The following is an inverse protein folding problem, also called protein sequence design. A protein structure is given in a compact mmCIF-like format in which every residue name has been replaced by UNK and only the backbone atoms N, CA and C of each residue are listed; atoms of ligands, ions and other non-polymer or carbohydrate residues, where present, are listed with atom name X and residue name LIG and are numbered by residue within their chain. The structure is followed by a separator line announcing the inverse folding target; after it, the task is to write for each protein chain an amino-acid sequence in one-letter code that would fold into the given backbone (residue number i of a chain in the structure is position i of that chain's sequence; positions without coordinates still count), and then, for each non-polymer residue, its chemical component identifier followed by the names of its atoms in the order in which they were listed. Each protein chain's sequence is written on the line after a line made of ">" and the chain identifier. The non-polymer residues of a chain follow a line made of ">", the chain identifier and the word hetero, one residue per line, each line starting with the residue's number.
data_IF_889845404152
#
_entry.id   IF_889845404152
#
_cell.length_a   1.000
_cell.length_b   1.000
_cell.length_c   1.000
_cell.angle_alpha   90.00
_cell.angle_beta   90.00
_cell.angle_gamma   90.00
#
_symmetry.space_group_name_H-M   'P 1'
#
loop_
_entity.id
_entity.type
_entity.pdbx_description
1 polymer ?
#
# COMPACT_ATOMS: atom_id res chain seq x y z
N UNK A 1 5.08 -31.01 -19.85
CA UNK A 1 5.48 -31.52 -18.80
C UNK A 1 6.78 -30.39 -17.98
N UNK A 2 6.11 -29.84 -17.33
CA UNK A 2 7.37 -29.25 -16.62
C UNK A 2 8.40 -29.77 -15.58
N UNK A 3 9.26 -30.14 -15.82
CA UNK A 3 10.27 -30.70 -14.54
C UNK A 3 10.14 -30.41 -13.00
N UNK A 4 9.15 -30.84 -12.09
CA UNK A 4 9.49 -30.70 -11.05
C UNK A 4 10.92 -30.64 -10.15
N UNK A 5 11.48 -30.01 -10.38
CA UNK A 5 12.76 -30.01 -9.44
C UNK A 5 12.39 -29.65 -8.18
N UNK A 6 12.89 -31.33 -7.33
CA UNK A 6 12.87 -31.34 -5.89
C UNK A 6 13.16 -29.96 -5.53
N UNK A 7 12.71 -29.28 -4.36
CA UNK A 7 13.24 -27.63 -3.96
C UNK A 7 13.48 -28.28 -2.78
N UNK A 8 14.51 -28.78 -2.25
CA UNK A 8 15.26 -29.29 -1.19
C UNK A 8 16.00 -28.22 -0.27
N UNK A 9 14.88 -27.70 0.68
CA UNK A 9 15.58 -26.33 1.32
C UNK A 9 14.50 -25.64 1.92
N UNK A 10 14.61 -25.18 3.21
CA UNK A 10 13.70 -24.12 3.83
C UNK A 10 13.52 -23.08 3.10
N UNK A 11 12.80 -22.02 3.43
CA UNK A 11 12.47 -20.65 2.30
C UNK A 11 13.80 -19.81 2.76
N UNK A 12 14.65 -20.04 4.12
CA UNK A 12 15.87 -18.97 4.23
C UNK A 12 16.71 -19.70 3.26
N UNK A 13 17.15 -20.90 3.76
CA UNK A 13 18.29 -21.34 2.52
C UNK A 13 18.28 -21.12 1.33
N UNK A 14 16.62 -20.98 0.67
CA UNK A 14 16.95 -20.42 -0.70
C UNK A 14 16.76 -18.45 -0.73
N UNK A 15 16.25 -17.95 -0.02
CA UNK A 15 16.90 -17.05 0.18
C UNK A 15 18.63 -16.42 0.57
N UNK A 16 19.06 -17.11 1.11
CA UNK A 16 20.65 -16.83 0.89
C UNK A 16 21.59 -17.37 0.15
N UNK A 17 20.66 -18.56 -0.89
CA UNK A 17 21.15 -18.90 -2.26
C UNK A 17 21.19 -17.99 -2.94
N UNK A 18 19.82 -17.16 -2.80
CA UNK A 18 19.75 -15.90 -4.06
C UNK A 18 20.95 -14.62 -3.28
N UNK A 19 21.01 -14.67 -2.25
CA UNK A 19 22.21 -13.65 -1.92
C UNK A 19 21.52 -12.74 -0.44
N UNK A 20 20.34 -13.47 -0.03
CA UNK A 20 20.09 -12.89 0.47
C UNK A 20 20.79 -12.37 2.22
N UNK A 21 21.13 -11.09 2.82
CA UNK A 21 21.47 -10.47 3.63
C UNK A 21 20.77 -10.36 5.16
N UNK A 22 20.67 -11.06 6.01
CA UNK A 22 19.57 -10.93 6.84
C UNK A 22 20.08 -10.42 8.84
N UNK A 23 19.13 -9.41 8.88
CA UNK A 23 19.25 -8.81 9.94
C UNK A 23 19.45 -9.59 11.13
N UNK A 24 19.39 -8.99 12.53
CA UNK A 24 19.70 -9.93 13.67
C UNK A 24 18.40 -10.49 13.53
N UNK A 25 17.41 -9.93 13.88
CA UNK A 25 15.69 -10.23 13.84
C UNK A 25 15.16 -11.50 12.95
N UNK A 26 16.12 -11.85 12.18
CA UNK A 26 16.13 -12.84 11.06
C UNK A 26 15.35 -12.53 9.73
N UNK A 27 15.22 -11.16 9.91
CA UNK A 27 14.56 -10.09 8.33
C UNK A 27 14.92 -9.96 7.62
N UNK A 28 15.17 -10.03 6.29
CA UNK A 28 15.92 -9.96 5.09
C UNK A 28 16.19 -8.61 4.21
N UNK A 29 17.49 -8.00 5.06
CA UNK A 29 17.56 -6.42 4.90
C UNK A 29 17.75 -6.14 3.47
N UNK A 30 18.55 -7.00 2.82
CA UNK A 30 18.83 -6.87 1.29
C UNK A 30 19.76 -8.14 0.82
N UNK A 31 19.50 -7.83 -0.59
CA UNK A 31 20.41 -8.86 -1.50
C UNK A 31 21.15 -8.11 -1.91
N UNK A 32 21.78 -7.08 -1.41
CA UNK A 32 22.95 -6.09 -2.38
C UNK A 32 22.59 -6.23 -4.07
N UNK A 33 21.40 -5.63 -4.36
CA UNK A 33 20.55 -5.31 -5.93
C UNK A 33 20.14 -4.82 -5.70
N UNK A 34 20.41 -3.75 -5.24
CA UNK A 34 18.36 -2.19 -5.59
C UNK A 34 18.89 -1.80 -6.51
N UNK A 35 20.12 -1.85 -7.55
CA UNK A 35 19.68 -1.33 -8.87
C UNK A 35 18.90 -2.32 -9.67
N UNK A 36 18.87 -3.77 -9.70
CA UNK A 36 18.01 -4.82 -10.53
C UNK A 36 16.41 -4.36 -9.74
N UNK A 37 16.58 -4.30 -8.59
CA UNK A 37 15.48 -4.40 -7.55
C UNK A 37 14.59 -3.27 -8.05
N UNK A 38 15.06 -1.83 -7.86
CA UNK A 38 14.68 -1.10 -8.64
C UNK A 38 13.93 -0.50 -10.17
N UNK A 39 14.72 -1.21 -10.71
CA UNK A 39 14.69 -1.74 -12.03
C UNK A 39 13.13 -2.30 -12.62
N UNK A 40 12.86 -3.69 -11.80
CA UNK A 40 12.30 -4.21 -11.78
C UNK A 40 10.70 -3.98 -11.02
N UNK A 41 10.86 -3.41 -10.20
CA UNK A 41 9.50 -2.47 -9.66
C UNK A 41 9.10 -1.52 -10.32
N UNK A 42 10.19 -1.27 -11.10
CA UNK A 42 9.13 0.13 -12.00
C UNK A 42 9.35 -0.82 -13.40
N UNK A 43 9.77 -1.68 -13.49
CA UNK A 43 9.40 -2.49 -15.18
C UNK A 43 8.86 -3.87 -15.26
N UNK A 44 9.06 -4.50 -14.24
CA UNK A 44 8.77 -5.96 -13.57
C UNK A 44 8.44 -6.00 -13.01
N UNK A 45 8.53 -7.83 -11.59
CA UNK A 45 7.99 -7.21 -10.49
C UNK A 45 8.98 -7.72 -9.53
N UNK A 46 9.46 -7.08 -8.31
CA UNK A 46 9.75 -7.78 -7.19
C UNK A 46 9.45 -8.50 -5.99
N UNK A 47 9.51 -9.68 -5.61
CA UNK A 47 9.40 -10.31 -4.12
C UNK A 47 10.21 -10.04 -3.14
N UNK A 48 9.28 -9.49 -2.21
CA UNK A 48 9.66 -9.29 -1.22
C UNK A 48 9.19 -10.44 0.05
N UNK A 49 9.87 -10.79 0.83
CA UNK A 49 9.81 -11.70 2.23
C UNK A 49 9.08 -10.67 3.29
N UNK A 50 7.49 -10.73 3.50
CA UNK A 50 7.01 -9.90 4.77
C UNK A 50 6.80 -10.85 5.72
N UNK A 51 7.52 -12.01 5.69
CA UNK A 51 6.97 -12.72 7.25
C UNK A 51 6.69 -12.23 8.28
N UNK A 52 7.58 -11.41 8.47
CA UNK A 52 7.49 -10.64 10.55
C UNK A 52 6.20 -9.51 10.46
N UNK A 53 5.86 -9.59 9.25
CA UNK A 53 4.38 -9.15 9.95
C UNK A 53 3.29 -9.76 10.57
N UNK A 54 2.66 -9.03 11.42
CA UNK A 54 1.97 -9.39 12.39
C UNK A 54 0.71 -10.22 11.53
N UNK A 55 -0.06 -11.53 11.62
CA UNK A 55 -1.23 -11.73 11.34
C UNK A 55 -2.23 -12.44 12.27
N UNK A 56 -3.07 -11.65 12.51
CA UNK A 56 -3.85 -11.96 13.18
C UNK A 56 -5.45 -12.51 12.77
N UNK A 57 -5.80 -13.46 13.33
CA UNK A 57 -6.71 -14.60 12.73
C UNK A 57 -8.40 -13.95 13.76
N UNK A 58 -9.32 -13.06 13.29
CA UNK A 58 -10.25 -13.39 14.16
C UNK A 58 -11.38 -14.27 13.79
N UNK A 59 -11.97 -14.76 14.65
CA UNK A 59 -13.05 -15.77 14.51
C UNK A 59 -14.01 -15.76 15.10
N UNK A 60 -15.34 -16.74 14.80
CA UNK A 60 -16.39 -16.19 15.84
C UNK A 60 -17.93 -15.15 14.88
N UNK A 61 -19.16 -15.36 15.14
CA UNK A 61 -19.83 -14.85 14.55
C UNK A 61 -19.85 -13.37 14.98
N UNK A 62 -19.41 -12.63 15.38
CA UNK A 62 -19.78 -10.99 16.03
C UNK A 62 -18.27 -10.40 15.15
N UNK A 63 -17.52 -11.97 14.53
CA UNK A 63 -15.68 -10.49 14.30
C UNK A 63 -15.97 -9.43 13.96
N UNK A 64 -17.17 -9.34 12.77
CA UNK A 64 -17.38 -7.97 11.69
C UNK A 64 -17.78 -6.91 12.95
N UNK A 65 -18.52 -6.94 13.40
CA UNK A 65 -19.68 -6.13 14.46
C UNK A 65 -18.31 -5.76 15.15
N UNK A 66 -17.25 -6.63 15.84
CA UNK A 66 -16.33 -6.40 16.99
C UNK A 66 -15.17 -5.28 15.62
N UNK A 67 -14.99 -5.66 15.03
CA UNK A 67 -13.63 -5.20 14.04
C UNK A 67 -14.57 -3.61 13.59
N UNK A 68 -15.65 -3.62 13.48
CA UNK A 68 -16.37 -2.32 13.38
C UNK A 68 -16.47 -1.37 14.35
N UNK A 69 -16.29 -2.01 16.05
CA UNK A 69 -16.24 -1.37 17.17
C UNK A 69 -14.93 -0.92 17.09
N UNK A 70 -13.92 -1.48 17.07
CA UNK A 70 -12.61 -1.65 16.75
C UNK A 70 -11.55 -0.41 16.30
N UNK A 71 -11.60 -0.21 15.12
CA UNK A 71 -11.01 0.62 14.38
C UNK A 71 -11.84 1.53 13.55
N UNK A 72 -11.19 2.15 12.51
CA UNK A 72 -12.05 3.24 11.63
C UNK A 72 -12.48 3.23 10.15
N UNK A 73 -12.61 1.94 9.58
CA UNK A 73 -13.12 1.82 8.79
C UNK A 73 -14.70 1.28 8.85
N UNK A 74 -15.37 0.88 7.81
CA UNK A 74 -16.77 0.30 7.87
C UNK A 74 -16.85 -1.38 7.45
N UNK A 75 -16.51 -1.93 8.49
CA UNK A 75 -17.08 -3.85 7.98
C UNK A 75 -18.23 -4.21 7.98
N UNK A 76 -18.93 -3.51 8.44
CA UNK A 76 -20.83 -4.31 8.12
C UNK A 76 -20.97 -4.14 6.78
N UNK A 77 -21.47 -5.42 6.62
CA UNK A 77 -21.97 -5.81 4.96
C UNK A 77 -20.74 -6.42 3.84
N UNK A 78 -19.54 -6.37 4.90
CA UNK A 78 -18.09 -6.97 3.83
C UNK A 78 -18.33 -8.78 3.63
N UNK A 79 -18.59 -9.23 2.29
CA UNK A 79 -18.49 -10.55 2.09
C UNK A 79 -17.38 -10.96 1.97
N UNK A 80 -17.31 -12.82 1.88
CA UNK A 80 -15.66 -13.20 2.04
C UNK A 80 -14.92 -13.01 0.58
N UNK A 81 -13.82 -12.76 0.67
CA UNK A 81 -13.01 -12.36 -0.79
C UNK A 81 -13.26 -10.55 -0.93
N UNK A 82 -13.99 -10.17 0.17
CA UNK A 82 -13.84 -8.74 0.22
C UNK A 82 -12.90 -8.18 1.59
N UNK A 83 -11.86 -7.03 1.31
CA UNK A 83 -11.06 -6.79 1.78
C UNK A 83 -10.95 -4.77 2.15
N UNK A 84 -10.32 -4.37 3.39
CA UNK A 84 -9.99 -2.96 3.24
C UNK A 84 -9.10 -2.60 4.57
N UNK A 85 -8.38 -1.63 4.16
CA UNK A 85 -7.61 -0.51 5.27
C UNK A 85 -8.02 -0.49 6.11
N UNK A 86 -7.71 -0.43 7.30
CA UNK A 86 -8.41 0.12 8.41
C UNK A 86 -7.36 0.94 9.57
N UNK A 87 -7.66 2.20 10.06
CA UNK A 87 -6.56 2.63 11.19
C UNK A 87 -7.32 2.17 12.75
N UNK A 88 -6.52 1.58 13.38
CA UNK A 88 -6.35 1.16 14.98
C UNK A 88 -6.19 2.50 15.93
N UNK A 89 -7.00 2.95 16.30
CA UNK A 89 -6.59 4.40 17.42
C UNK A 89 -6.78 4.19 18.44
N UNK A 90 -6.45 5.25 19.78
CA UNK A 90 -6.30 5.62 21.12
C UNK A 90 -7.93 6.23 20.87
N UNK A 91 -8.23 5.92 22.31
CA UNK A 91 -9.56 7.30 22.68
C UNK A 91 -9.96 8.56 22.28
N UNK A 92 -7.84 8.61 22.15
CA UNK A 92 -7.66 10.32 21.44
C UNK A 92 -7.25 10.71 20.16
N UNK A 93 -7.80 9.46 19.33
CA UNK A 93 -7.73 9.74 18.08
C UNK A 93 -6.05 9.42 17.44
N UNK A 94 -5.16 8.76 18.40
CA UNK A 94 -4.26 8.91 18.20
C UNK A 94 -3.80 7.41 17.26
N UNK A 95 -2.64 7.64 16.06
CA UNK A 95 -2.91 6.43 15.27
C UNK A 95 -1.67 5.32 16.01
N UNK A 96 -2.30 3.94 15.79
CA UNK A 96 -1.58 3.01 16.21
C UNK A 96 -0.77 2.04 14.90
N UNK A 97 -1.69 2.28 14.02
CA UNK A 97 -1.75 1.25 13.11
C UNK A 97 -1.92 1.30 12.34
N UNK A 98 -1.72 1.26 11.27
CA UNK A 98 -2.43 1.06 9.91
C UNK A 98 -2.66 -0.78 9.31
N UNK A 99 -3.63 -1.19 9.42
CA UNK A 99 -3.76 -2.58 9.13
C UNK A 99 -4.84 -2.53 8.04
N UNK A 100 -4.38 -3.81 6.97
CA UNK A 100 -4.90 -4.76 5.74
C UNK A 100 -5.95 -5.58 6.70
N UNK A 101 -7.58 -5.64 6.66
CA UNK A 101 -8.13 -6.57 6.63
C UNK A 101 -8.86 -7.12 5.70
N UNK A 102 -8.69 -8.88 5.64
CA UNK A 102 -9.09 -9.63 4.47
C UNK A 102 -10.49 -10.51 5.38
N UNK A 103 -11.71 -10.31 4.85
CA UNK A 103 -12.74 -11.40 5.00
C UNK A 103 -12.59 -12.77 4.40
N UNK A 104 -12.61 -13.25 4.85
CA UNK A 104 -12.82 -14.73 4.67
C UNK A 104 -14.38 -15.61 5.60
N UNK A 105 -14.90 -16.51 5.05
CA UNK A 105 -15.60 -17.35 5.07
C UNK A 105 -15.51 -18.22 6.85
N UNK A 106 -14.23 -18.35 7.03
CA UNK A 106 -14.23 -18.62 8.65
C UNK A 106 -13.59 -17.56 9.42
N UNK A 107 -13.22 -16.59 9.20
CA UNK A 107 -12.52 -15.17 9.89
C UNK A 107 -12.27 -13.85 9.16
N UNK A 108 -11.77 -13.19 9.87
CA UNK A 108 -10.94 -11.85 9.12
C UNK A 108 -9.47 -12.37 9.39
N UNK A 109 -8.30 -12.29 8.85
CA UNK A 109 -7.71 -12.21 8.43
C UNK A 109 -6.58 -10.82 8.67
N UNK A 110 -6.63 -10.19 9.78
CA UNK A 110 -6.36 -8.62 10.04
C UNK A 110 -4.23 -8.94 9.82
N UNK A 111 -3.62 -8.01 8.91
CA UNK A 111 -2.54 -8.01 8.59
C UNK A 111 -2.02 -6.56 9.11
N UNK A 112 -0.59 -6.28 10.33
CA UNK A 112 -0.48 -5.75 11.34
C UNK A 112 0.73 -5.24 11.11
N UNK A 113 1.46 -3.88 11.42
CA UNK A 113 2.51 -3.68 11.12
C UNK A 113 3.61 -4.39 12.31
N UNK A 114 4.80 -5.07 12.02
CA UNK A 114 6.07 -5.81 12.51
C UNK A 114 5.79 -5.55 14.62
N UNK A 115 5.76 -4.31 14.44
CA UNK A 115 5.62 -4.03 15.53
C UNK A 115 4.45 -3.67 16.71
N UNK A 116 3.53 -3.65 16.13
CA UNK A 116 2.10 -3.60 15.97
C UNK A 116 1.28 -4.63 16.66
N UNK A 117 1.93 -6.05 16.25
CA UNK A 117 1.50 -7.29 16.26
C UNK A 117 0.85 -7.35 17.63
N UNK A 118 1.80 -7.49 18.85
CA UNK A 118 1.45 -8.21 20.16
C UNK A 118 0.55 -7.05 20.66
N UNK A 119 0.68 -5.59 20.40
CA UNK A 119 -0.05 -4.88 21.09
C UNK A 119 -1.42 -4.87 20.77
N UNK A 120 -1.67 -4.74 19.10
CA UNK A 120 -2.98 -5.10 19.04
C UNK A 120 -3.88 -6.39 19.13
N UNK A 121 -2.99 -7.34 19.54
CA UNK A 121 -3.26 -8.58 19.71
C UNK A 121 -3.80 -8.62 21.01
N UNK A 122 -3.23 -7.79 21.87
CA UNK A 122 -3.33 -7.66 23.61
C UNK A 122 -4.94 -6.58 23.38
N UNK A 123 -4.64 -5.80 22.65
CA UNK A 123 -5.51 -4.56 22.87
C UNK A 123 -6.71 -5.38 22.49
N UNK A 124 -7.19 -6.14 21.37
CA UNK A 124 -8.11 -6.64 20.86
C UNK A 124 -9.07 -7.84 21.77
N UNK A 125 -8.01 -8.70 22.69
CA UNK A 125 -8.74 -9.82 23.62
C UNK A 125 -8.86 -8.65 24.53
N UNK A 126 -8.60 -7.80 25.25
CA UNK A 126 -9.02 -6.92 26.43
C UNK A 126 -10.16 -6.49 26.16
N UNK A 127 -10.70 -6.33 24.80
CA UNK A 127 -11.83 -5.34 24.43
C UNK A 127 -13.17 -6.86 24.00
N UNK A 128 -13.04 -8.11 23.99
CA UNK A 128 -13.62 -9.15 24.09
C UNK A 128 -14.67 -9.02 25.10
N UNK A 129 -16.06 -8.86 25.07
CA UNK A 129 -16.53 -8.94 25.97
C UNK A 129 -17.43 -10.05 26.66
N UNK A 130 -18.25 -10.06 27.83
CA UNK A 130 -18.59 -11.77 28.20
C UNK A 130 -20.15 -11.71 27.15
N UNK A 131 -19.77 -12.47 26.33
CA UNK A 131 -21.13 -12.37 25.42
C UNK A 131 -20.70 -12.32 23.91
N UNK A 132 -19.29 -11.76 23.80
CA UNK A 132 -19.03 -11.59 22.31
C UNK A 132 -18.76 -13.24 21.84
N UNK A 133 -19.25 -13.49 20.66
CA UNK A 133 -18.30 -14.67 20.14
C UNK A 133 -17.62 -14.26 19.03
N UNK A 134 -16.24 -13.87 19.66
CA UNK A 134 -15.05 -13.79 18.94
C UNK A 134 -14.16 -14.22 19.70
N UNK A 135 -12.89 -14.86 18.84
CA UNK A 135 -11.61 -14.71 19.15
C UNK A 135 -10.37 -14.82 18.11
N UNK A 136 -9.54 -13.96 18.83
CA UNK A 136 -8.29 -13.27 18.14
C UNK A 136 -7.51 -14.26 18.22
N UNK A 137 -6.64 -14.78 17.21
CA UNK A 137 -5.56 -15.77 17.00
C UNK A 137 -4.54 -15.44 16.11
N UNK A 138 -2.68 -15.12 16.93
CA UNK A 138 -2.11 -14.96 16.32
C UNK A 138 -1.21 -16.21 15.46
N UNK A 139 -1.41 -16.03 14.11
CA UNK A 139 -1.15 -17.26 13.02
C UNK A 139 0.09 -16.53 12.48
N UNK A 140 0.63 -15.40 13.07
CA UNK A 140 2.17 -14.76 12.22
C UNK A 140 2.94 -16.28 11.63
N UNK A 141 3.65 -17.05 12.82
CA UNK A 141 4.50 -18.25 13.17
C UNK A 141 4.37 -19.09 12.47
N UNK A 142 2.91 -19.67 12.01
CA UNK A 142 2.33 -20.44 11.48
C UNK A 142 2.12 -20.48 9.67
N UNK A 143 2.30 -19.54 9.20
CA UNK A 143 2.59 -19.09 7.97
C UNK A 143 3.12 -17.64 7.52
N UNK A 144 3.64 -17.91 6.17
CA UNK A 144 4.82 -17.11 5.62
C UNK A 144 3.80 -16.11 4.43
N UNK A 145 4.17 -14.62 4.74
CA UNK A 145 3.73 -13.60 3.24
C UNK A 145 4.45 -12.86 2.90
N UNK A 146 4.26 -12.76 1.75
CA UNK A 146 4.87 -12.28 0.66
C UNK A 146 4.04 -11.40 -0.47
N UNK A 147 5.00 -10.11 -0.19
CA UNK A 147 4.44 -9.20 -1.40
C UNK A 147 5.27 -9.51 -3.03
N UNK A 148 3.88 -9.31 -3.85
CA UNK A 148 4.46 -9.49 -5.05
C UNK A 148 4.14 -8.02 -5.78
N UNK A 149 5.58 -7.00 -6.45
CA UNK A 149 5.03 -5.81 -6.69
C UNK A 149 5.98 -5.23 -7.71
N UNK A 150 4.84 -4.55 -9.02
CA UNK A 150 5.43 -4.14 -10.01
C UNK A 150 4.50 -4.92 -10.85
N UNK A 151 4.39 -3.91 -12.45
CA UNK A 151 3.65 -3.96 -13.21
C UNK A 151 3.11 -5.60 -14.36
N UNK A 152 4.36 -6.26 -14.09
CA UNK A 152 4.31 -7.88 -14.08
C UNK A 152 3.74 -8.64 -12.77
N UNK A 153 3.67 -8.24 -12.15
CA UNK A 153 3.13 -9.35 -10.91
C UNK A 153 1.84 -9.72 -11.10
N UNK A 154 0.46 -9.45 -12.08
CA UNK A 154 -0.30 -9.83 -12.44
C UNK A 154 -0.05 -11.17 -13.63
N UNK A 155 0.91 -10.79 -14.61
CA UNK A 155 1.20 -11.42 -15.36
C UNK A 155 1.83 -12.89 -14.81
N UNK A 156 2.20 -12.45 -13.65
CA UNK A 156 3.41 -13.74 -12.86
C UNK A 156 2.15 -14.69 -12.10
N UNK A 157 1.38 -14.39 -11.69
CA UNK A 157 0.37 -15.07 -10.65
C UNK A 157 -0.63 -15.12 -11.73
N UNK A 158 -0.94 -15.04 -12.99
CA UNK A 158 -1.38 -15.63 -13.90
C UNK A 158 -0.96 -16.93 -14.37
N UNK A 159 0.28 -16.67 -14.37
CA UNK A 159 1.64 -18.25 -15.02
C UNK A 159 1.76 -19.35 -13.85
N UNK A 160 1.16 -18.76 -12.47
CA UNK A 160 0.93 -20.08 -11.30
C UNK A 160 -0.37 -20.12 -11.06
N UNK A 161 -1.52 -19.85 -12.03
CA UNK A 161 -3.17 -20.30 -12.03
C UNK A 161 -3.87 -19.16 -11.45
N UNK A 162 -3.14 -17.87 -10.61
CA UNK A 162 -4.18 -17.16 -10.05
C UNK A 162 -4.39 -15.74 -11.10
N UNK A 163 -4.53 -15.97 -12.49
CA UNK A 163 -5.26 -15.20 -13.16
C UNK A 163 -6.08 -14.15 -12.39
N UNK A 164 -6.09 -12.59 -12.73
CA UNK A 164 -7.34 -11.71 -12.59
C UNK A 164 -7.42 -11.43 -10.84
N UNK A 165 -5.77 -12.30 -10.08
CA UNK A 165 -6.51 -11.77 -8.63
C UNK A 165 -5.16 -10.42 -8.40
N UNK A 166 -4.50 -10.47 -8.75
CA UNK A 166 -3.62 -8.61 -9.03
C UNK A 166 -4.37 -7.78 -9.25
N UNK A 167 -5.02 -7.78 -10.48
CA UNK A 167 -5.83 -6.93 -11.09
C UNK A 167 -7.37 -6.99 -10.22
N UNK A 168 -7.67 -7.09 -9.68
CA UNK A 168 -8.92 -7.06 -8.72
C UNK A 168 -8.97 -5.90 -8.03
N UNK A 169 -10.55 -5.68 -7.57
CA UNK A 169 -10.54 -4.33 -6.71
C UNK A 169 -9.81 -4.52 -5.56
N UNK A 170 -9.02 -3.93 -5.14
CA UNK A 170 -8.53 -3.52 -3.83
C UNK A 170 -8.80 -4.44 -2.60
N UNK A 171 -7.42 -5.41 -2.23
CA UNK A 171 -7.90 -6.27 -1.39
C UNK A 171 -8.92 -7.35 -1.49
N UNK A 172 -9.25 -7.55 -2.52
CA UNK A 172 -10.19 -8.59 -3.17
C UNK A 172 -9.58 -10.09 -3.40
N UNK A 173 -9.55 -10.89 -2.76
CA UNK A 173 -8.60 -11.81 -2.60
C UNK A 173 -9.39 -13.66 -2.81
N UNK A 174 -8.48 -14.31 -3.20
CA UNK A 174 -9.00 -16.21 -3.76
C UNK A 174 -8.05 -16.87 -2.97
N UNK A 175 -8.08 -17.77 -2.59
CA UNK A 175 -7.35 -19.00 -2.85
C UNK A 175 -7.17 -19.64 -3.80
N UNK A 176 -5.69 -20.09 -4.52
CA UNK A 176 -5.46 -20.64 -5.27
C UNK A 176 -4.07 -21.54 -5.04
N UNK A 177 -4.11 -22.99 -5.89
CA UNK A 177 -3.62 -24.35 -5.44
C UNK A 177 -1.77 -23.52 -6.05
N UNK A 178 -0.71 -24.09 -5.18
CA UNK A 178 0.03 -24.01 -5.49
C UNK A 178 0.52 -25.31 -5.11
N UNK A 179 1.88 -26.32 -5.93
CA UNK A 179 2.15 -27.37 -5.62
C UNK A 179 1.35 -28.49 -4.62
N UNK A 180 -0.66 -28.12 -4.99
CA UNK A 180 -1.74 -28.85 -4.31
C UNK A 180 -1.70 -28.40 -3.16
N UNK A 181 -1.29 -27.30 -2.75
CA UNK A 181 -1.57 -26.33 -0.93
C UNK A 181 -2.16 -25.29 -1.67
N UNK A 182 -3.07 -24.91 -0.79
CA UNK A 182 -3.45 -23.46 -0.55
C UNK A 182 -2.68 -22.42 -0.39
N UNK A 183 -2.59 -21.41 -1.64
CA UNK A 183 -2.43 -20.27 -1.38
C UNK A 183 -3.35 -19.11 -1.33
N UNK A 184 -3.11 -18.23 0.14
CA UNK A 184 -4.20 -17.12 -0.24
C UNK A 184 -3.33 -15.96 -1.25
N UNK A 185 -4.08 -15.23 -2.81
CA UNK A 185 -3.27 -13.95 -3.29
C UNK A 185 -4.58 -12.77 -3.05
N UNK A 186 -3.99 -11.54 -2.83
CA UNK A 186 -4.86 -10.67 -1.91
C UNK A 186 -4.36 -9.48 -3.09
N UNK A 187 -5.64 -8.49 -3.94
CA UNK A 187 -5.06 -7.61 -4.69
C UNK A 187 -4.30 -6.67 -3.84
N UNK A 188 -3.47 -5.87 -4.45
CA UNK A 188 -2.62 -4.75 -3.55
C UNK A 188 -1.28 -5.59 -2.71
N UNK A 189 -0.07 -5.06 -3.20
CA UNK A 189 0.99 -5.18 -2.83
C UNK A 189 1.25 -4.38 -1.22
N UNK A 190 0.22 -3.56 -0.81
CA UNK A 190 1.03 -2.89 0.06
C UNK A 190 1.08 -1.45 -0.02
N UNK A 191 1.76 -0.93 -1.32
CA UNK A 191 2.07 0.36 -1.70
C UNK A 191 0.66 0.87 -2.64
N UNK A 192 -0.46 0.63 -2.39
CA UNK A 192 -1.63 1.57 -2.67
C UNK A 192 -1.35 1.84 -4.16
N UNK A 193 -1.77 2.53 -5.08
CA UNK A 193 -1.77 2.03 -6.87
C UNK A 193 -0.40 2.81 -7.22
N UNK A 194 0.94 3.43 -6.42
CA UNK A 194 2.20 3.58 -6.95
C UNK A 194 2.34 2.29 -7.34
N UNK A 195 2.24 1.19 -7.05
CA UNK A 195 3.44 0.07 -7.14
C UNK A 195 1.96 -1.01 -7.07
N UNK A 196 1.13 -1.29 -8.00
CA UNK A 196 0.49 -2.58 -7.84
C UNK A 196 0.79 -3.73 -7.73
N UNK A 197 0.08 -4.93 -7.71
CA UNK A 197 0.75 -6.18 -7.70
C UNK A 197 -0.11 -6.94 -5.97
N UNK A 198 0.06 -7.79 -5.56
CA UNK A 198 -0.67 -8.85 -4.13
C UNK A 198 -0.01 -8.95 -3.20
N UNK A 199 -0.71 -9.37 -2.61
CA UNK A 199 -0.14 -9.82 -1.41
C UNK A 199 -0.41 -11.62 -1.26
N UNK A 200 0.49 -12.31 -0.61
CA UNK A 200 0.50 -13.53 -0.99
C UNK A 200 0.83 -14.38 0.90
N UNK A 201 -0.27 -15.33 1.16
CA UNK A 201 -0.04 -15.69 2.17
C UNK A 201 -0.53 -17.02 2.03
N UNK A 202 0.83 -17.98 2.05
CA UNK A 202 1.00 -19.61 2.27
C UNK A 202 1.48 -20.13 3.35
N UNK A 203 0.85 -21.74 3.68
CA UNK A 203 1.11 -21.97 5.15
C UNK A 203 2.74 -22.19 4.79
N UNK A 204 3.69 -22.45 5.86
CA UNK A 204 5.27 -22.80 6.06
C UNK A 204 5.71 -24.28 4.96
N UNK A 205 4.98 -24.94 4.55
CA UNK A 205 5.44 -26.10 4.12
C UNK A 205 4.90 -25.70 2.37
N UNK A 206 4.92 -24.75 1.86
CA UNK A 206 4.95 -24.84 0.59
C UNK A 206 5.70 -23.19 0.47
N UNK A 207 5.88 -22.51 1.73
CA UNK A 207 6.11 -21.22 0.96
C UNK A 207 7.67 -20.91 0.29
N UNK A 208 8.35 -22.10 0.65
CA UNK A 208 9.73 -22.03 -0.28
C UNK A 208 9.61 -22.21 -1.61
N UNK A 209 8.21 -23.30 -1.93
CA UNK A 209 8.00 -23.78 -3.18
C UNK A 209 7.62 -22.43 -4.13
N UNK A 210 6.67 -21.57 -3.75
CA UNK A 210 6.03 -20.55 -3.93
C UNK A 210 6.84 -19.94 -4.54
N UNK A 211 7.98 -19.37 -3.30
CA UNK A 211 8.73 -18.16 -3.63
C UNK A 211 9.72 -18.64 -4.76
N UNK A 212 10.27 -19.43 -4.74
CA UNK A 212 11.39 -20.30 -6.32
C UNK A 212 10.75 -20.49 -7.17
N UNK A 213 9.20 -20.40 -7.29
CA UNK A 213 8.35 -20.36 -8.77
C UNK A 213 8.07 -18.85 -9.37
N UNK A 214 8.09 -18.38 -8.35
CA UNK A 214 8.15 -16.59 -8.56
C UNK A 214 9.21 -16.13 -8.96
N UNK A 215 10.51 -16.48 -8.48
CA UNK A 215 11.70 -16.14 -9.07
C UNK A 215 11.57 -17.01 -10.01
N UNK A 216 11.71 -18.16 -10.49
CA UNK A 216 11.87 -18.79 -12.06
C UNK A 216 11.21 -18.21 -12.80
N UNK A 217 9.90 -17.70 -12.93
CA UNK A 217 9.14 -17.28 -13.31
C UNK A 217 9.28 -15.27 -14.21
N UNK A 218 10.24 -15.06 -13.25
CA UNK A 218 10.75 -13.44 -13.57
C UNK A 218 10.74 -12.53 -12.21
N UNK A 219 10.25 -12.87 -11.08
CA UNK A 219 10.56 -11.97 -10.24
C UNK A 219 11.73 -12.01 -9.35
N UNK A 220 11.88 -10.28 -9.10
CA UNK A 220 13.24 -10.39 -8.65
C UNK A 220 13.40 -9.99 -6.91
N UNK A 221 14.15 -10.88 -6.20
CA UNK A 221 14.10 -10.63 -4.79
C UNK A 221 14.68 -9.24 -4.63
N UNK A 222 14.07 -8.39 -3.32
CA UNK A 222 14.00 -7.26 -2.54
C UNK A 222 14.27 -7.62 -1.33
N UNK A 223 15.02 -6.75 -0.50
CA UNK A 223 15.00 -6.91 1.51
C UNK A 223 14.28 -5.55 1.75
N UNK A 224 14.31 -5.66 3.12
CA UNK A 224 13.08 -4.95 3.48
C UNK A 224 13.86 -3.04 3.31
N UNK A 225 15.33 -2.82 2.87
CA UNK A 225 15.93 -1.54 2.86
C UNK A 225 15.06 -1.17 1.41
N UNK A 226 15.37 -1.73 0.54
CA UNK A 226 14.43 -1.02 -0.81
C UNK A 226 13.14 -1.32 -0.60
N UNK A 227 12.77 -1.72 0.48
CA UNK A 227 10.99 -1.78 0.64
C UNK A 227 10.70 -0.75 1.08
N UNK A 228 11.48 0.03 2.14
CA UNK A 228 11.11 1.09 2.83
C UNK A 228 11.10 2.17 2.10
N UNK A 229 12.57 2.67 0.66
CA UNK A 229 12.21 3.71 -0.18
C UNK A 229 10.89 3.18 -0.93
N UNK A 230 10.58 2.09 -1.28
CA UNK A 230 9.17 1.72 -2.27
C UNK A 230 8.37 2.53 -1.64
N UNK A 231 8.16 2.03 -0.17
CA UNK A 231 6.48 2.81 1.06
C UNK A 231 6.91 4.22 1.31
N UNK A 232 8.20 4.90 1.15
CA UNK A 232 8.25 6.03 1.22
C UNK A 232 7.90 6.83 -0.27
N UNK A 233 8.29 6.56 -1.38
CA UNK A 233 7.96 6.92 -2.53
C UNK A 233 6.26 6.79 -2.76
N UNK A 234 5.95 5.55 -2.60
CA UNK A 234 4.46 5.65 -2.71
C UNK A 234 3.54 6.57 -1.67
N UNK A 235 4.34 6.89 -0.31
CA UNK A 235 3.88 7.74 0.69
C UNK A 235 2.87 6.99 1.39
N UNK A 236 3.19 5.82 1.46
CA UNK A 236 2.83 5.06 3.47
C UNK A 236 3.41 5.02 4.35
N UNK A 237 2.35 6.22 5.32
CA UNK A 237 2.97 5.86 6.43
C UNK A 237 3.31 4.71 7.32
N UNK A 238 4.44 4.51 7.87
CA UNK A 238 4.83 3.11 9.15
C UNK A 238 4.60 3.75 10.66
N UNK A 239 4.30 2.63 11.60
CA UNK A 239 4.53 3.00 12.72
C UNK A 239 5.95 3.34 13.19
N UNK A 240 6.27 4.33 14.17
CA UNK A 240 7.28 4.70 14.61
C UNK A 240 8.39 5.69 13.55
N UNK A 241 7.76 6.03 12.48
CA UNK A 241 8.21 7.05 11.40
C UNK A 241 6.83 8.24 11.64
N UNK A 242 5.94 8.04 10.52
CA UNK A 242 4.77 8.90 10.86
C UNK A 242 3.70 8.27 11.21
N UNK A 243 3.46 7.17 11.32
CA UNK A 243 2.49 7.11 12.41
C UNK A 243 2.61 6.88 14.06
N UNK A 244 2.49 7.74 14.52
CA UNK A 244 2.80 8.25 16.33
C UNK A 244 1.90 8.28 16.93
N UNK A 245 1.96 8.66 18.21
CA UNK A 245 0.95 9.03 19.44
C UNK A 245 0.50 10.66 19.03
N UNK A 246 1.77 11.34 18.10
CA UNK A 246 1.48 12.71 17.91
C UNK A 246 0.34 12.85 17.26
N UNK A 247 0.17 11.99 15.85
CA UNK A 247 -1.16 12.49 14.82
C UNK A 247 -1.83 11.60 14.53
N UNK A 248 -3.06 12.24 14.10
CA UNK A 248 -3.95 11.41 13.52
C UNK A 248 -4.44 11.05 12.31
N UNK A 249 -4.84 9.72 12.05
CA UNK A 249 -4.96 9.30 10.27
C UNK A 249 -5.50 10.54 9.49
N UNK A 250 -6.26 11.76 10.27
CA UNK A 250 -6.69 12.48 8.93
C UNK A 250 -5.36 13.55 9.05
N UNK A 251 -4.36 13.79 9.67
CA UNK A 251 -3.09 14.05 9.51
C UNK A 251 -2.05 13.44 8.75
N UNK A 252 -2.39 12.20 9.05
CA UNK A 252 -1.63 11.12 8.30
C UNK A 252 -2.04 10.85 6.76
N UNK A 253 -2.75 11.55 6.13
CA UNK A 253 -3.55 11.22 5.05
C UNK A 253 -4.32 10.02 4.90
N UNK A 254 -4.33 9.42 6.03
CA UNK A 254 -5.11 8.23 5.92
C UNK A 254 -6.79 8.34 5.77
N UNK A 255 -7.43 9.35 5.12
CA UNK A 255 -8.67 9.51 5.19
C UNK A 255 -10.18 8.68 4.62
N UNK A 256 -8.79 8.13 3.56
CA UNK A 256 -9.78 6.80 2.62
C UNK A 256 -9.78 5.60 3.89
N UNK A 257 -9.28 5.49 5.11
CA UNK A 257 -9.26 4.03 5.87
C UNK A 257 -10.38 4.49 7.30
N UNK A 258 -10.87 5.88 6.96
CA UNK A 258 -11.76 6.63 7.79
C UNK A 258 -13.18 6.57 7.83
N UNK A 259 -14.20 6.01 8.28
CA UNK A 259 -15.62 6.37 8.32
C UNK A 259 -15.67 7.49 9.42
N UNK A 260 -17.02 7.93 8.95
CA UNK A 260 -16.87 9.46 10.44
C UNK A 260 -18.22 9.26 11.26
N UNK A 261 -18.95 8.28 9.82
CA UNK A 261 -20.33 8.09 9.66
C UNK A 261 -21.41 6.34 9.87
N UNK A 262 -19.86 5.48 10.77
CA UNK A 262 -20.40 3.99 10.38
C UNK A 262 -20.78 3.63 11.89
N UNK A 263 -20.87 5.05 12.59
CA UNK A 263 -21.35 4.64 14.07
C UNK A 263 -20.34 4.72 15.22
N UNK A 264 -20.32 4.43 16.72
CA UNK A 264 -19.48 4.65 17.86
C UNK A 264 -18.34 3.42 17.44
N UNK A 265 -17.23 3.97 17.47
CA UNK A 265 -15.97 3.23 17.57
C UNK A 265 -15.40 3.92 17.99
N UNK A 266 -14.08 3.00 18.92
CA UNK A 266 -12.69 3.87 20.01
C UNK A 266 -12.04 5.37 19.05
N UNK A 267 -12.18 6.42 19.12
CA UNK A 267 -11.97 8.05 18.87
C UNK A 267 -12.51 8.61 17.71
N UNK A 268 -13.86 8.16 17.48
CA UNK A 268 -14.86 8.49 16.61
C UNK A 268 -15.00 10.31 17.26
N UNK A 269 -15.17 10.43 18.42
CA UNK A 269 -15.49 11.92 18.61
C UNK A 269 -14.75 12.70 17.99
N UNK A 270 -13.84 12.42 18.23
CA UNK A 270 -12.29 13.28 18.10
C UNK A 270 -12.38 13.70 16.98
N UNK A 271 -12.10 12.41 15.95
CA UNK A 271 -12.12 12.57 14.23
C UNK A 271 -13.28 13.37 13.60
N UNK A 272 -14.41 12.56 14.53
CA UNK A 272 -15.78 13.67 13.63
C UNK A 272 -15.41 15.07 13.84
N UNK A 273 -14.99 15.32 15.04
CA UNK A 273 -15.03 16.89 15.35
C UNK A 273 -13.64 17.75 14.62
N UNK A 274 -12.62 17.09 14.45
CA UNK A 274 -11.78 17.74 14.21
C UNK A 274 -12.04 17.53 12.14
N UNK A 275 -12.62 16.64 11.76
CA UNK A 275 -13.25 16.82 10.19
C UNK A 275 -14.42 17.83 10.02
N UNK A 276 -14.84 17.69 11.20
CA UNK A 276 -16.68 19.01 11.01
C UNK A 276 -15.91 20.25 10.87
N UNK A 277 -14.90 20.72 11.86
CA UNK A 277 -14.71 21.66 12.10
C UNK A 277 -13.09 22.24 11.29
N UNK A 278 -12.83 21.62 10.19
CA UNK A 278 -11.95 21.55 8.99
C UNK A 278 -10.39 21.76 10.24
N UNK A 279 -10.26 21.04 10.76
CA UNK A 279 -9.42 21.64 11.83
C UNK A 279 -8.00 20.77 11.99
N UNK A 280 -7.30 20.46 10.72
CA UNK A 280 -6.60 19.83 10.85
C UNK A 280 -5.22 20.34 10.77
N UNK A 281 -4.20 20.63 11.67
CA UNK A 281 -3.43 21.61 11.79
C UNK A 281 -2.06 21.60 11.18
N UNK A 282 -2.19 20.29 10.59
CA UNK A 282 -0.99 19.57 10.01
C UNK A 282 -1.20 18.02 9.09
N UNK A 283 -0.32 18.31 7.74
CA UNK A 283 -0.89 16.94 7.04
C UNK A 283 0.77 16.23 6.25
N UNK A 284 0.60 15.06 6.48
CA UNK A 284 2.58 14.66 5.76
C UNK A 284 2.17 14.68 4.22
N UNK A 285 3.24 15.11 3.83
CA UNK A 285 3.25 15.19 2.49
C UNK A 285 4.57 14.44 1.79
N UNK A 286 4.45 14.30 0.43
CA UNK A 286 5.83 13.79 -0.26
C UNK A 286 6.79 15.37 -0.45
N UNK A 287 7.88 14.63 -0.46
CA UNK A 287 9.30 16.11 -0.85
C UNK A 287 9.84 15.37 -1.79
N UNK A 288 10.18 16.08 -3.01
CA UNK A 288 10.86 16.34 -4.27
C UNK A 288 12.39 16.57 -3.72
N UNK A 289 13.08 16.03 -3.86
CA UNK A 289 14.42 16.51 -2.95
C UNK A 289 15.40 16.59 -4.39
N UNK A 290 16.40 17.86 -4.17
CA UNK A 290 17.96 17.70 -5.23
C UNK A 290 19.18 17.11 -4.62
N UNK A 291 18.55 17.30 -2.94
CA UNK A 291 20.00 16.35 -2.37
C UNK A 291 18.90 15.61 -1.12
N UNK A 292 19.65 14.47 -0.38
CA UNK A 292 18.77 13.96 0.38
C UNK A 292 19.12 14.30 1.54
N UNK A 293 17.64 14.02 2.43
CA UNK A 293 17.48 14.69 3.84
C UNK A 293 17.59 14.03 4.80
N UNK A 294 18.48 14.38 5.86
CA UNK A 294 18.46 13.72 7.47
C UNK A 294 16.81 13.57 7.79
N UNK A 295 16.73 12.40 8.66
CA UNK A 295 16.06 12.37 9.39
C UNK A 295 15.22 13.13 10.63
N UNK A 296 14.42 14.19 10.81
CA UNK A 296 14.16 15.26 11.64
C UNK A 296 14.53 16.81 11.01
N UNK A 297 14.98 16.42 10.03
CA UNK A 297 15.70 17.82 9.20
C UNK A 297 14.09 18.78 8.87
N UNK A 298 14.27 19.95 9.82
CA UNK A 298 12.92 21.42 9.62
C UNK A 298 12.68 21.84 8.36
N UNK A 299 11.75 21.71 8.46
CA UNK A 299 10.82 22.28 6.66
C UNK A 299 10.56 23.75 7.26
N UNK A 300 10.50 24.31 5.75
CA UNK A 300 10.20 25.78 6.82
C UNK A 300 10.20 26.48 5.23
N UNK A 301 9.17 27.64 5.14
CA UNK A 301 8.17 28.24 3.79
C UNK A 301 9.28 29.01 3.05
N UNK A 302 10.48 28.94 3.35
CA UNK A 302 11.85 29.17 2.18
C UNK A 302 13.15 29.12 3.46
N UNK A 303 14.42 29.52 2.90
CA UNK A 303 16.04 29.64 3.78
C UNK A 303 15.84 30.38 4.38
N UNK A 304 15.95 30.12 5.57
CA UNK A 304 15.69 31.09 6.75
C UNK A 304 14.19 31.75 6.94
N UNK A 305 13.23 30.79 6.69
CA UNK A 305 11.88 31.34 6.94
C UNK A 305 11.01 30.60 7.87
N UNK A 306 9.80 31.02 8.00
CA UNK A 306 9.04 30.19 9.42
C UNK A 306 9.21 28.84 9.30
N UNK A 307 9.09 28.22 10.27
CA UNK A 307 9.48 26.29 10.65
C UNK A 307 8.06 26.04 10.17
N UNK A 308 7.59 25.25 9.36
CA UNK A 308 6.17 24.49 9.14
C UNK A 308 7.01 23.19 9.10
N UNK A 309 7.68 22.28 9.54
CA UNK A 309 7.43 20.89 9.48
C UNK A 309 8.63 20.14 10.16
N UNK A 310 8.70 18.47 9.89
CA UNK A 310 9.99 18.22 9.91
C UNK A 310 9.78 16.82 9.16
N UNK A 311 11.16 16.02 8.39
CA UNK A 311 11.30 14.95 7.62
C UNK A 311 10.64 13.92 8.73
N UNK A 312 9.95 13.36 8.38
CA UNK A 312 9.77 11.64 9.19
C UNK A 312 10.57 10.77 8.25
N UNK A 313 10.66 10.37 6.71
CA UNK A 313 11.34 9.39 6.70
C UNK A 313 12.08 9.91 5.10
N UNK A 314 12.92 9.14 4.67
CA UNK A 314 13.85 9.87 3.63
C UNK A 314 14.11 8.61 2.30
N UNK A 315 14.20 8.83 0.80
CA UNK A 315 14.48 7.40 0.50
C UNK A 315 15.32 8.04 -1.04
N UNK A 316 15.99 7.18 -1.42
CA UNK A 316 17.07 7.45 -2.79
C UNK A 316 16.32 8.08 -4.06
N UNK A 317 15.37 7.14 -4.12
CA UNK A 317 14.16 7.55 -5.08
C UNK A 317 14.58 6.10 -6.03
N UNK A 318 13.93 5.67 -7.25
CA UNK A 318 13.99 4.78 -7.75
C UNK A 318 14.69 5.18 -9.22
N UNK A 319 15.08 6.06 -9.62
CA UNK A 319 15.34 6.95 -10.28
C UNK A 319 16.90 7.59 -9.71
N UNK A 320 17.17 7.57 -8.38
CA UNK A 320 18.05 8.36 -7.92
C UNK A 320 17.92 9.62 -7.42
N UNK A 321 16.85 10.35 -8.01
CA UNK A 321 16.26 11.88 -7.46
C UNK A 321 15.86 11.16 -5.73
N UNK A 322 16.36 12.17 -4.88
CA UNK A 322 16.07 11.73 -3.73
C UNK A 322 14.22 12.31 -3.42
N UNK A 323 14.03 11.74 -2.63
CA UNK A 323 12.42 11.89 -2.61
C UNK A 323 12.57 12.08 -0.62
N UNK A 324 11.36 12.15 0.10
CA UNK A 324 10.87 12.55 1.80
C UNK A 324 9.44 12.56 2.19
N UNK A 325 9.33 12.03 2.90
CA UNK A 325 7.95 12.49 3.79
C UNK A 325 8.19 13.08 4.92
N UNK A 326 7.31 14.14 5.05
CA UNK A 326 7.00 15.03 6.15
C UNK A 326 5.92 15.59 6.72
N UNK A 327 5.82 15.85 8.11
CA UNK A 327 4.45 16.56 8.46
C UNK A 327 4.80 18.23 7.94
N UNK A 328 3.75 19.11 7.02
CA UNK A 328 4.02 19.94 7.33
C UNK A 328 2.28 20.79 7.77
N UNK A 329 2.74 21.78 8.22
CA UNK A 329 1.80 22.47 9.02
C UNK A 329 0.77 23.54 7.86
N UNK A 330 -0.44 23.03 7.98
CA UNK A 330 -1.17 23.61 7.19
C UNK A 330 -1.96 25.20 7.73
N UNK A 331 -1.72 26.29 7.50
CA UNK A 331 -1.87 27.60 8.39
C UNK A 331 -3.27 27.69 8.16
N UNK A 332 -4.11 27.74 9.41
CA UNK A 332 -5.59 28.16 9.73
C UNK A 332 -6.97 28.25 9.25
N UNK A 333 -7.83 27.75 9.20
CA UNK A 333 -9.10 27.92 8.80
C UNK A 333 -9.76 28.40 7.47
N UNK A 334 -10.14 27.68 6.59
CA UNK A 334 -10.73 28.05 5.32
C UNK A 334 -9.05 28.53 3.82
N UNK A 335 -8.39 28.44 4.31
CA UNK A 335 -6.90 28.37 3.33
C UNK A 335 -6.67 26.63 3.66
N UNK A 336 -6.96 25.76 2.51
CA UNK A 336 -6.26 24.84 2.10
C UNK A 336 -5.56 25.68 1.53
N UNK A 337 -4.24 25.36 2.13
CA UNK A 337 -2.83 26.24 1.36
C UNK A 337 -2.88 25.25 0.22
N UNK A 338 -2.83 25.37 -0.44
CA UNK A 338 -2.37 24.73 -1.82
C UNK A 338 -0.95 24.15 -1.59
N UNK A 339 0.00 23.35 -0.60
CA UNK A 339 0.96 23.09 -0.60
C UNK A 339 0.94 22.36 -1.55
N UNK A 340 0.54 21.68 -2.36
CA UNK A 340 1.21 20.99 -3.52
C UNK A 340 1.28 21.50 -4.41
N UNK A 341 2.35 21.13 -5.03
CA UNK A 341 3.18 21.96 -6.43
C UNK A 341 4.32 23.09 -5.83
N UNK A 342 3.72 23.70 -4.68
CA UNK A 342 4.85 24.65 -3.88
C UNK A 342 6.27 24.44 -3.18
N UNK A 343 6.72 25.57 -3.10
CA UNK A 343 8.25 24.93 -2.90
C UNK A 343 8.66 25.42 -1.16
N UNK A 344 9.45 24.19 -1.08
CA UNK A 344 10.03 24.51 0.74
C UNK A 344 11.31 24.68 0.74
N UNK A 345 11.98 25.21 2.17
CA UNK A 345 13.28 24.50 2.40
C UNK A 345 13.28 23.71 3.32
N UNK A 346 13.97 22.41 2.88
CA UNK A 346 14.43 21.24 4.29
C UNK A 346 16.08 22.07 4.59
N UNK A 347 16.10 22.41 5.75
CA UNK A 347 17.78 21.98 6.23
C UNK A 347 18.72 20.83 5.97
N UNK A 348 19.65 21.23 5.74
CA UNK A 348 20.45 20.62 4.61
C UNK A 348 20.56 20.24 3.51
N UNK A 349 19.53 19.84 3.25
CA UNK A 349 18.73 19.67 1.48
C UNK A 349 18.51 20.67 0.48
N UNK A 350 18.28 21.83 1.32
CA UNK A 350 18.21 23.15 0.47
C UNK A 350 16.23 23.07 -0.28
N UNK A 351 16.47 23.63 -1.40
CA UNK A 351 14.73 23.59 -1.62
C UNK A 351 14.33 22.27 -2.16
N UNK A 352 12.65 22.06 -1.95
CA UNK A 352 12.12 20.60 -1.77
C UNK A 352 11.02 21.35 -2.69
N UNK A 353 10.36 20.38 -3.30
CA UNK A 353 8.76 20.37 -4.08
C UNK A 353 8.17 19.48 -3.35
N UNK A 354 7.23 20.16 -2.96
CA UNK A 354 5.84 19.87 -2.16
C UNK A 354 5.02 19.06 -2.95
N UNK A 355 4.83 17.69 -3.30
CA UNK A 355 3.95 16.55 -3.99
C UNK A 355 2.96 16.00 -3.05
N UNK A 356 1.75 15.42 -3.81
CA UNK A 356 1.05 14.41 -3.22
C UNK A 356 1.21 13.04 -3.98
N UNK A 357 1.82 12.18 -2.93
CA UNK A 357 2.42 10.77 -3.46
C UNK A 357 0.82 9.81 -3.38
N UNK A 358 0.79 8.71 -4.08
CA UNK A 358 0.11 8.21 -4.51
C UNK A 358 -1.04 7.80 -3.55
N UNK A 359 -0.56 7.23 -2.25
CA UNK A 359 -1.10 6.49 -0.83
C UNK A 359 -1.50 7.18 -0.46
N UNK A 360 -1.16 8.81 0.04
CA UNK A 360 -2.03 9.44 0.84
C UNK A 360 -3.29 9.91 0.14
N UNK A 361 -4.47 10.11 0.94
CA UNK A 361 -5.39 10.70 1.00
C UNK A 361 -5.81 11.82 1.51
N UNK A 362 -5.75 13.42 0.86
CA UNK A 362 -5.98 14.59 1.35
C UNK A 362 -7.39 14.87 0.80
N UNK A 363 -8.03 14.17 0.29
CA UNK A 363 -9.75 14.35 -0.35
C UNK A 363 -10.03 15.10 1.27
N UNK A 364 -11.16 15.67 1.03
CA UNK A 364 -12.25 15.89 2.70
C UNK A 364 -13.00 14.68 2.82
N UNK A 365 -12.41 13.87 3.78
CA UNK A 365 -13.98 12.77 4.43
C UNK A 365 -15.00 13.44 4.21
N UNK A 366 -16.37 12.75 3.10
CA UNK A 366 -17.26 13.42 3.35
C UNK A 366 -18.01 12.90 4.57
N UNK A 367 -18.57 14.16 5.49
CA UNK A 367 -19.33 13.51 6.20
C UNK A 367 -21.04 13.87 5.67
N UNK A 368 -21.56 12.69 5.67
CA UNK A 368 -22.77 11.81 5.49
C UNK A 368 -23.03 11.28 4.17
N UNK A 369 -21.64 10.39 3.57
CA UNK A 369 -21.50 9.83 2.07
C UNK A 369 -21.24 8.47 2.61
N UNK A 370 -21.92 7.40 2.91
CA UNK A 370 -21.49 5.85 2.78
C UNK A 370 -20.41 5.93 1.75
N UNK A 371 -18.87 5.19 2.37
CA UNK A 371 -17.96 4.92 2.26
C UNK A 371 -18.79 3.76 1.65
N UNK A 372 -18.30 3.95 -0.31
CA UNK A 372 -19.58 2.68 -0.93
C UNK A 372 -18.45 1.63 -0.67
N UNK A 373 -18.96 0.61 -0.25
CA UNK A 373 -19.07 -0.73 -0.16
C UNK A 373 -18.15 -0.95 -1.74
N UNK A 374 -17.06 -1.94 -1.57
CA UNK A 374 -16.84 -2.63 -2.91
C UNK A 374 -18.48 -3.79 -3.43
N UNK A 375 -18.76 -2.62 -4.52
CA UNK A 375 -19.93 -3.50 -4.61
C UNK A 375 -19.67 -4.73 -5.34
N UNK A 376 -20.44 -5.82 -4.34
CA UNK A 376 -20.45 -7.46 -5.15
C UNK A 376 -21.13 -7.25 -6.41
N UNK A 377 -20.50 -8.36 -7.13
CA UNK A 377 -20.95 -8.49 -8.21
C UNK A 377 -22.29 -9.34 -8.40
N UNK A 378 -23.33 -8.08 -8.53
CA UNK A 378 -25.12 -8.76 -8.50
C UNK A 378 -25.01 -9.42 -10.07
N UNK A 379 -25.25 -10.51 -10.16
CA UNK A 379 -25.41 -11.50 -11.51
C UNK A 379 -25.58 -10.83 -12.78
N UNK A 380 -25.17 -11.94 -13.82
CA UNK A 380 -24.53 -12.10 -14.82
C UNK A 380 -25.87 -11.73 -16.38
N UNK A 381 -26.67 -11.21 -15.96
CA UNK A 381 -27.50 -10.71 -17.11
C UNK A 381 -27.68 -9.60 -18.02
N UNK A 382 -26.31 -8.57 -16.70
CA UNK A 382 -26.70 -6.96 -16.94
C UNK A 382 -25.13 -6.65 -18.61
N UNK A 383 -24.56 -8.06 -18.37
CA UNK A 383 -23.06 -7.65 -19.01
C UNK A 383 -22.96 -7.20 -20.92
N UNK A 384 -24.01 -8.25 -21.29
CA UNK A 384 -24.15 -7.41 -22.95
C UNK A 384 -24.24 -6.12 -23.32
N UNK A 385 -24.62 -5.17 -22.55
CA UNK A 385 -25.14 -3.77 -22.70
C UNK A 385 -23.96 -2.93 -22.43
N UNK A 386 -23.27 -3.35 -21.24
CA UNK A 386 -22.15 -2.34 -21.15
C UNK A 386 -20.72 -2.85 -21.74
N UNK A 387 -20.82 -3.85 -22.20
CA UNK A 387 -19.63 -4.39 -23.21
C UNK A 387 -19.51 -3.19 -24.38
N UNK A 388 -20.81 -3.82 -25.07
CA UNK A 388 -20.96 -2.14 -26.03
C UNK A 388 -20.00 -1.35 -26.29
N UNK A 389 -20.30 -0.28 -24.74
CA UNK A 389 -20.00 1.20 -24.78
C UNK A 389 -18.45 1.11 -23.89
N UNK A 390 -18.24 0.09 -23.36
CA UNK A 390 -16.35 0.75 -22.87
C UNK A 390 -15.89 -0.32 -24.29
N UNK A 391 -16.40 -1.34 -25.70
CA UNK A 391 -15.71 -1.40 -26.93
C UNK A 391 -15.16 -0.07 -27.86
N UNK A 392 -16.82 0.90 -27.86
CA UNK A 392 -16.77 2.18 -28.38
C UNK A 392 -15.60 3.31 -27.66
N UNK A 393 -15.90 2.80 -26.06
CA UNK A 393 -14.88 4.10 -25.53
C UNK A 393 -13.04 3.68 -25.72
N UNK A 394 -12.93 2.37 -25.91
CA UNK A 394 -11.76 1.89 -26.13
C UNK A 394 -11.10 2.26 -27.63
N UNK A 395 -11.86 2.23 -28.57
CA UNK A 395 -11.68 2.59 -30.28
C UNK A 395 -11.97 3.95 -30.24
N UNK A 396 -12.47 4.43 -29.66
CA UNK A 396 -12.12 5.98 -29.78
C UNK A 396 -10.58 6.82 -29.05
N UNK A 397 -10.54 5.64 -27.99
CA UNK A 397 -9.38 6.53 -27.72
C UNK A 397 -8.00 5.85 -28.03
N UNK A 398 -7.71 4.81 -28.88
CA UNK A 398 -7.23 3.62 -29.48
C UNK A 398 -6.80 5.03 -30.81
N UNK A 399 -8.05 5.40 -31.55
CA UNK A 399 -7.93 6.32 -32.68
C UNK A 399 -7.63 7.62 -32.24
N UNK A 400 -7.98 8.43 -30.94
CA UNK A 400 -7.03 9.58 -30.65
C UNK A 400 -5.21 9.16 -30.58
N UNK A 401 -5.47 8.27 -29.64
CA UNK A 401 -3.62 7.99 -29.48
C UNK A 401 -3.05 8.09 -31.14
N UNK A 402 -3.66 7.09 -32.46
CA UNK A 402 -3.11 6.88 -33.23
C UNK A 402 -3.06 8.17 -34.52
N UNK A 403 -3.64 9.00 -33.89
CA UNK A 403 -4.22 10.19 -34.56
C UNK A 403 -2.55 11.33 -34.17
N UNK A 404 -2.88 11.26 -32.54
CA UNK A 404 -1.49 11.54 -31.86
C UNK A 404 -0.11 11.02 -32.36
N UNK A 405 0.27 10.34 -32.60
CA UNK A 405 1.07 9.55 -33.22
C UNK A 405 1.30 9.63 -34.58
N UNK A 406 0.55 9.75 -35.61
CA UNK A 406 0.87 9.99 -36.81
C UNK A 406 1.09 12.10 -36.95
N UNK A 407 0.35 12.53 -36.31
CA UNK A 407 1.15 13.87 -36.13
C UNK A 407 2.29 14.30 -35.29
N UNK A 408 3.07 13.50 -34.60
CA UNK A 408 4.21 13.53 -33.93
C UNK A 408 5.73 12.78 -35.25
N UNK A 409 4.54 12.33 -36.15
CA UNK A 409 5.67 11.27 -37.14
C UNK A 409 5.66 12.74 -38.06
N UNK A 410 4.36 13.55 -38.65
CA UNK A 410 4.97 13.88 -39.86
C UNK A 410 5.32 15.73 -39.15
N UNK A 411 5.58 15.94 -37.88
CA UNK A 411 6.20 16.99 -37.32
C UNK A 411 7.91 16.69 -37.24
N UNK A 412 8.22 14.94 -36.74
CA UNK A 412 9.52 14.83 -36.82
C UNK A 412 10.10 14.78 -38.21
N UNK A 413 9.20 14.16 -39.51
CA UNK A 413 9.31 14.94 -41.09
C UNK A 413 9.66 15.90 -41.70
N UNK A 414 8.76 16.72 -41.03
CA UNK A 414 9.14 18.08 -41.49
C UNK A 414 10.81 18.78 -40.69
N UNK A 415 10.42 18.22 -39.23
CA UNK A 415 12.03 18.54 -38.78
C UNK A 415 13.18 18.08 -39.33
N UNK A 416 13.08 16.86 -39.59
CA UNK A 416 14.12 16.43 -40.49
C UNK A 416 14.48 17.06 -41.85
N UNK A 417 13.41 17.23 -42.38
CA UNK A 417 13.49 18.07 -44.04
C UNK A 417 14.53 19.36 -43.93
N UNK A 418 13.93 19.92 -42.89
CA UNK A 418 14.42 21.23 -42.21
C UNK A 418 15.90 21.32 -41.95
N UNK A 419 16.35 20.11 -41.34
CA UNK A 419 17.96 19.81 -41.25
C UNK A 419 18.10 19.56 -42.63
N UNK A 420 17.49 18.61 -43.22
CA UNK A 420 18.32 18.39 -44.66
C UNK A 420 18.70 19.89 -45.55
N UNK A 421 17.67 20.73 -45.58
CA UNK A 421 18.17 22.22 -46.21
C UNK A 421 18.75 23.17 -45.45
N UNK A 422 19.18 22.62 -44.30
CA UNK A 422 20.17 23.28 -43.54
C UNK A 422 21.83 22.88 -44.09
N UNK A 423 22.12 22.07 -44.36
CA UNK A 423 23.41 21.47 -44.93
C UNK A 423 23.39 21.87 -46.78
#
# INVERSE_FOLDING_TARGET
>A
MGVLVAIDGDLRTLQEDSGAIFAEDGVVRTYDNEEDANAALANGAVLVDRSHWGRLRLSGSDRLKFLHGQSTAHFLGLQPGQGLDTVFVTAQARTLDLATCLVQESGVLVVASPSMRHALRERLDKHILYGDDVKVTDVTDRCCMFSLAGPDAAALLGRLGAAGLADGPQHAHAVFACAGAPVLAAAGAGLGDAFPGATLVADEAVAAELWARLLAEGAVPMGEEGWDEARVLAGRPAPGAELTEEHTPLEAGLGGAVSLDKGCYIGQETLAKVAKLDAVKQQLWGLELAVPASLGADISAGEGGARMGTITSAAGGLDGRPFALGYLRCRSRGAQVKLEGSDVWVAGSGRARVVRPPFLSHAPVAVGGAQAAPTAPADAAASAARDGDRAAEQQQEAAAKAARLKEMQERLAAWQAQQQASQ
#
